data_IF_609732827083
#
_entry.id   IF_609732827083
#
_cell.length_a   1.000
_cell.length_b   1.000
_cell.length_c   1.000
_cell.angle_alpha   90.00
_cell.angle_beta   90.00
_cell.angle_gamma   90.00
#
_symmetry.space_group_name_H-M   'P 1'
#
loop_
_entity.id
_entity.type
_entity.pdbx_description
1 polymer ?
#
# COMPACT_ATOMS: atom_id res chain seq x y z
N UNK A 1 -4.51 1.95 -3.88
CA UNK A 1 -4.35 1.19 -3.02
C UNK A 1 -5.76 0.84 -2.30
N UNK A 2 -7.03 1.74 -1.92
CA UNK A 2 -8.40 1.00 -1.25
C UNK A 2 -7.76 0.10 0.03
N UNK A 3 -8.66 -0.89 0.22
CA UNK A 3 -8.59 -1.45 1.38
C UNK A 3 -7.27 -2.10 1.87
N UNK A 4 -6.18 -1.79 1.00
CA UNK A 4 -4.78 -2.62 1.24
C UNK A 4 -4.26 -3.81 0.79
N UNK A 5 -5.48 -4.35 0.75
CA UNK A 5 -5.32 -6.18 0.32
C UNK A 5 -3.95 -6.68 -0.44
N UNK A 6 -3.53 -6.33 -1.69
CA UNK A 6 -2.51 -6.50 -2.11
C UNK A 6 -1.39 -5.78 -1.39
N UNK A 7 -1.11 -4.57 -0.55
CA UNK A 7 0.01 -4.28 -0.34
C UNK A 7 0.11 -5.34 1.23
N UNK A 8 -0.71 -5.57 1.91
CA UNK A 8 -0.48 -6.22 2.69
C UNK A 8 -0.46 -7.61 2.99
N UNK A 9 -0.96 -8.28 2.03
CA UNK A 9 -0.65 -10.03 1.79
C UNK A 9 0.72 -9.62 0.97
N UNK A 10 1.98 -8.72 0.52
CA UNK A 10 2.74 -9.11 -0.40
C UNK A 10 3.55 -8.51 0.90
N UNK A 11 3.26 -7.89 1.94
CA UNK A 11 4.48 -7.00 3.19
C UNK A 11 3.91 -8.83 4.30
N UNK A 12 3.15 -9.32 4.22
CA UNK A 12 3.18 -10.54 5.31
C UNK A 12 3.98 -11.70 4.82
N UNK A 13 3.95 -11.99 2.96
CA UNK A 13 4.88 -12.77 2.60
C UNK A 13 6.21 -12.74 2.28
N UNK A 14 6.55 -11.44 2.02
CA UNK A 14 7.47 -11.02 1.89
C UNK A 14 8.61 -10.36 2.79
N UNK A 15 9.30 -10.49 3.64
CA UNK A 15 9.32 -9.94 4.69
C UNK A 15 10.22 -9.14 4.40
N UNK A 16 11.75 -9.10 3.61
CA UNK A 16 12.57 -8.31 3.29
C UNK A 16 11.92 -7.19 2.21
N UNK A 17 10.48 -7.25 1.64
CA UNK A 17 10.51 -6.04 0.91
C UNK A 17 9.85 -5.10 1.48
N UNK A 18 10.23 -3.47 0.79
CA UNK A 18 10.10 -2.70 0.91
C UNK A 18 8.89 -2.37 0.43
N UNK A 19 7.40 -2.22 1.12
CA UNK A 19 6.14 -1.88 0.19
C UNK A 19 5.60 -0.43 0.62
N UNK A 20 5.40 -0.34 -0.51
CA UNK A 20 4.67 1.06 -0.70
C UNK A 20 3.14 1.31 -1.12
N UNK A 21 2.05 1.54 -0.78
CA UNK A 21 1.17 2.10 -1.10
C UNK A 21 0.19 2.94 -1.03
N UNK A 22 -0.20 3.44 -2.40
CA UNK A 22 -0.54 4.30 -2.95
C UNK A 22 -1.87 4.88 -3.20
N UNK A 23 -3.16 5.66 -2.19
CA UNK A 23 -3.81 5.93 -3.40
C UNK A 23 -4.54 7.69 -3.07
N UNK A 24 -5.40 7.57 -3.96
CA UNK A 24 -6.08 9.24 -3.91
C UNK A 24 -6.91 9.58 -2.58
N UNK A 25 -7.54 8.21 -2.20
CA UNK A 25 -8.68 8.81 -1.18
C UNK A 25 -8.14 8.76 -0.02
N UNK A 26 -8.08 9.68 1.67
CA UNK A 26 -7.94 9.87 2.64
C UNK A 26 -8.11 8.24 3.52
N UNK A 27 -9.97 8.35 2.80
CA UNK A 27 -10.51 7.01 3.47
C UNK A 27 -10.07 5.48 3.54
N UNK A 28 -9.48 5.31 2.13
CA UNK A 28 -8.83 4.06 1.38
C UNK A 28 -7.81 4.15 2.47
N UNK A 29 -6.86 4.99 2.44
CA UNK A 29 -5.76 5.06 3.23
C UNK A 29 -5.67 4.84 4.37
N UNK A 30 -6.74 5.38 5.25
CA UNK A 30 -7.21 5.31 7.10
C UNK A 30 -7.83 3.89 7.23
N UNK A 31 -8.56 3.13 5.96
CA UNK A 31 -9.04 1.44 6.38
C UNK A 31 -8.02 0.93 6.18
N UNK A 32 -7.05 1.22 4.98
CA UNK A 32 -5.68 0.05 4.97
C UNK A 32 -4.97 0.52 6.11
N UNK A 33 -5.06 1.06 6.57
CA UNK A 33 -3.67 1.35 7.93
C UNK A 33 -4.67 0.54 9.42
N UNK A 34 -5.93 0.42 9.43
CA UNK A 34 -6.50 -0.18 10.37
C UNK A 34 -6.62 -1.60 10.21
N UNK A 35 -5.98 -2.01 8.63
CA UNK A 35 -6.22 -3.18 8.11
C UNK A 35 -4.78 -3.98 8.49
N UNK A 36 -3.86 -2.76 8.31
CA UNK A 36 -2.00 -3.35 9.01
C UNK A 36 -1.92 -3.08 10.43
N UNK A 37 -3.04 -2.66 11.10
CA UNK A 37 -3.08 -2.68 12.88
C UNK A 37 -3.91 -3.97 12.91
N UNK A 38 -4.43 -4.20 12.52
CA UNK A 38 -5.51 -5.87 12.66
C UNK A 38 -4.38 -6.50 12.40
N UNK A 39 -3.58 -6.64 11.42
CA UNK A 39 -2.79 -7.73 10.62
C UNK A 39 -1.38 -8.16 11.24
N UNK A 40 -1.27 -6.52 12.23
CA UNK A 40 0.47 -6.79 12.91
C UNK A 40 1.10 -6.41 12.08
N UNK A 41 0.87 -5.45 10.82
CA UNK A 41 1.60 -5.11 9.81
C UNK A 41 1.83 -3.66 9.65
N UNK A 42 1.90 -2.82 11.13
CA UNK A 42 1.58 -1.39 10.55
C UNK A 42 2.57 -0.66 10.43
N UNK A 43 4.16 -1.29 10.68
CA UNK A 43 5.19 -1.12 10.51
C UNK A 43 5.69 -1.35 8.69
N UNK A 44 5.11 -2.45 8.37
CA UNK A 44 5.37 -3.22 7.25
C UNK A 44 5.23 -2.61 5.97
N UNK A 45 3.95 -1.60 5.93
CA UNK A 45 4.07 -0.82 4.42
C UNK A 45 3.84 0.93 4.70
N UNK A 46 4.56 1.42 3.65
CA UNK A 46 4.48 3.19 3.72
C UNK A 46 3.22 3.43 3.00
N UNK A 47 2.29 4.23 3.65
CA UNK A 47 0.97 4.70 3.27
C UNK A 47 1.10 5.85 2.17
N UNK A 48 1.26 6.09 1.72
CA UNK A 48 1.01 7.61 0.75
C UNK A 48 -0.65 8.27 0.21
N UNK A 49 -0.77 8.91 0.13
CA UNK A 49 -1.89 10.16 -0.77
C UNK A 49 -1.01 9.99 -2.04
N UNK A 50 -1.22 10.31 -3.01
CA UNK A 50 -1.60 10.38 -4.58
C UNK A 50 -2.68 9.88 -5.42
N UNK A 51 -2.49 10.19 -6.47
CA UNK A 51 -2.89 9.87 -8.10
C UNK A 51 -1.86 8.85 -8.62
N UNK A 52 -2.47 7.65 -8.74
CA UNK A 52 -1.36 6.27 -9.46
C UNK A 52 0.32 7.00 -8.70
N UNK A 53 1.03 6.97 -9.68
CA UNK A 53 2.57 7.14 -9.32
C UNK A 53 2.88 8.63 -9.21
N UNK A 54 2.03 9.61 -8.99
CA UNK A 54 2.44 10.91 -8.57
C UNK A 54 2.73 11.26 -7.33
N UNK A 55 4.16 11.63 -7.31
CA UNK A 55 4.87 12.26 -5.84
C UNK A 55 5.76 11.07 -5.66
N UNK A 56 6.33 9.51 -6.72
CA UNK A 56 6.80 8.83 -6.38
C UNK A 56 8.42 8.44 -6.99
N UNK A 57 9.07 9.45 -6.51
CA UNK A 57 10.76 9.44 -6.77
C UNK A 57 11.51 8.51 -7.14
N UNK A 58 11.00 7.39 -6.61
CA UNK A 58 11.68 5.77 -5.86
C UNK A 58 11.57 4.95 -7.41
N UNK A 59 12.73 4.22 -7.23
CA UNK A 59 12.62 2.85 -8.43
C UNK A 59 11.94 1.72 -7.60
N UNK A 60 10.85 1.64 -8.57
CA UNK A 60 10.33 -0.09 -7.98
C UNK A 60 10.66 -1.15 -8.91
N UNK A 61 11.40 -1.93 -8.01
CA UNK A 61 11.33 -3.34 -8.89
C UNK A 61 10.13 -4.04 -9.56
N UNK A 62 8.93 -4.03 -8.92
CA UNK A 62 7.59 -4.68 -9.22
C UNK A 62 6.28 -3.05 -8.67
N UNK A 63 5.69 -2.82 -9.87
CA UNK A 63 4.25 -2.30 -9.77
C UNK A 63 2.96 -3.19 -9.43
N UNK A 64 2.02 -2.98 -8.54
CA UNK A 64 1.11 -3.96 -8.54
C UNK A 64 -0.03 -2.89 -8.50
N UNK A 65 -1.09 -3.33 -9.64
CA UNK A 65 -2.56 -2.22 -9.34
C UNK A 65 -4.05 -3.20 -9.49
N UNK A 66 -4.65 -2.79 -8.69
CA UNK A 66 -6.18 -3.14 -9.34
C UNK A 66 -7.09 -2.03 -9.49
N UNK A 67 -6.64 -1.36 -11.08
CA UNK A 67 -7.50 -0.41 -10.89
C UNK A 67 -9.29 -0.69 -11.22
N UNK A 68 -9.92 0.66 -10.87
CA UNK A 68 -11.30 0.59 -11.38
C UNK A 68 -10.93 0.40 -13.13
N UNK A 69 -12.39 -0.31 -13.53
CA UNK A 69 -12.92 -1.00 -14.61
C UNK A 69 -14.18 0.70 -14.97
#
# INVERSE_FOLDING_TARGET
TGSGVIALSLAAKFLEAEIFAVDISEDALALAGENAARLGLSGRVQFRKGALLENLDERFDLIVANLPY
#
